data_IF_478147830788
#
_entry.id   IF_478147830788
#
_cell.length_a   1.000
_cell.length_b   1.000
_cell.length_c   1.000
_cell.angle_alpha   90.00
_cell.angle_beta   90.00
_cell.angle_gamma   90.00
#
_symmetry.space_group_name_H-M   'P 1'
#
loop_
_entity.id
_entity.type
_entity.pdbx_description
1 polymer ?
#
# COMPACT_ATOMS: atom_id res chain seq x y z
N UNK A 1 -0.67 -28.55 16.81
CA UNK A 1 -1.00 -27.06 17.01
C UNK A 1 0.16 -26.76 16.12
N UNK A 2 -0.72 -26.05 14.91
CA UNK A 2 -1.08 -24.66 14.94
C UNK A 2 0.24 -23.91 14.65
N UNK A 3 1.38 -24.23 14.25
CA UNK A 3 2.55 -23.10 13.82
C UNK A 3 2.07 -23.33 12.05
N UNK A 4 2.23 -24.19 11.44
CA UNK A 4 1.73 -23.89 9.84
C UNK A 4 1.10 -23.07 9.29
N UNK A 5 -0.12 -22.69 9.96
CA UNK A 5 -0.92 -21.96 9.64
C UNK A 5 -0.72 -20.59 10.01
N UNK A 6 0.25 -20.04 10.29
CA UNK A 6 0.69 -18.46 10.76
C UNK A 6 1.74 -17.88 9.68
N UNK A 7 2.35 -18.91 9.00
CA UNK A 7 3.19 -18.39 8.08
C UNK A 7 2.94 -17.76 6.72
N UNK A 8 1.61 -18.26 6.56
CA UNK A 8 1.62 -17.14 4.99
C UNK A 8 0.79 -15.49 5.96
N UNK A 9 0.03 -15.84 7.53
CA UNK A 9 -0.16 -14.48 7.67
C UNK A 9 0.94 -13.70 7.90
N UNK A 10 2.30 -14.02 8.43
CA UNK A 10 3.81 -13.40 8.82
C UNK A 10 4.06 -12.75 7.54
N UNK A 11 3.75 -13.32 6.32
CA UNK A 11 4.35 -12.89 5.13
C UNK A 11 3.10 -11.41 4.55
N UNK A 12 2.08 -11.99 4.51
CA UNK A 12 1.31 -10.59 4.64
C UNK A 12 1.22 -9.32 5.28
N UNK A 13 1.65 -9.81 6.62
CA UNK A 13 1.98 -8.58 7.69
C UNK A 13 3.38 -8.22 7.39
N UNK A 14 4.50 -8.70 6.59
CA UNK A 14 5.49 -8.39 5.89
C UNK A 14 5.08 -7.43 4.70
N UNK A 15 4.08 -7.57 4.06
CA UNK A 15 3.46 -6.84 2.96
C UNK A 15 3.28 -5.32 3.19
N UNK A 16 2.06 -5.88 4.52
CA UNK A 16 1.30 -5.03 5.55
C UNK A 16 2.59 -3.46 5.79
N UNK A 17 3.74 -4.09 6.07
CA UNK A 17 4.71 -3.38 6.54
C UNK A 17 5.21 -2.43 5.18
N UNK A 18 5.78 -3.36 4.45
CA UNK A 18 6.40 -2.70 3.20
C UNK A 18 5.51 -1.47 2.96
N UNK A 19 3.75 -1.85 2.96
CA UNK A 19 3.40 -0.87 2.82
C UNK A 19 3.09 0.45 3.40
N UNK A 20 2.94 -0.08 4.65
CA UNK A 20 3.21 1.78 5.69
C UNK A 20 4.14 2.34 5.32
N UNK A 21 5.85 1.83 5.44
CA UNK A 21 6.75 2.46 5.36
C UNK A 21 6.63 3.15 3.82
N UNK A 22 5.94 2.89 2.96
CA UNK A 22 6.07 3.15 1.20
C UNK A 22 5.47 4.79 1.64
N UNK A 23 4.15 4.19 2.95
CA UNK A 23 3.00 5.40 2.95
C UNK A 23 4.01 6.55 3.26
N UNK A 24 5.08 6.22 4.33
CA UNK A 24 5.57 7.27 4.97
C UNK A 24 6.43 8.16 3.77
N UNK A 25 7.15 7.28 3.04
CA UNK A 25 7.77 7.89 2.15
C UNK A 25 6.98 8.49 1.19
N UNK A 26 5.73 7.75 0.62
CA UNK A 26 5.14 9.10 -0.62
C UNK A 26 4.66 10.48 0.54
N UNK A 27 4.38 10.23 1.66
CA UNK A 27 3.71 11.32 2.44
C UNK A 27 5.14 12.30 2.43
N UNK A 28 6.26 12.17 2.82
CA UNK A 28 7.50 12.91 2.47
C UNK A 28 8.12 13.41 1.42
N UNK A 29 7.69 12.94 0.04
CA UNK A 29 7.24 12.85 -1.33
C UNK A 29 8.95 12.47 -1.89
N UNK A 30 9.46 11.40 -1.03
CA UNK A 30 10.07 10.59 -1.43
C UNK A 30 10.10 9.15 -2.53
N UNK A 31 9.04 9.85 -3.76
CA UNK A 31 8.42 8.59 -4.48
C UNK A 31 9.23 7.64 -5.06
N UNK A 32 10.68 7.41 -5.19
CA UNK A 32 11.20 6.39 -5.54
C UNK A 32 11.20 5.87 -4.45
N UNK A 33 11.63 5.92 -3.26
CA UNK A 33 11.92 5.08 -1.80
C UNK A 33 10.48 4.42 -1.74
N UNK A 34 9.35 5.27 -2.04
CA UNK A 34 7.85 4.49 -1.87
C UNK A 34 7.64 3.65 -3.07
N UNK A 35 7.91 3.86 -4.20
CA UNK A 35 7.68 2.85 -5.12
C UNK A 35 8.28 1.42 -5.07
N UNK A 36 9.74 1.87 -4.60
CA UNK A 36 10.36 0.51 -4.10
C UNK A 36 10.54 -0.26 -3.04
N UNK A 37 9.85 0.77 -1.60
CA UNK A 37 8.89 -0.47 -1.04
C UNK A 37 7.32 -1.17 -1.57
N UNK A 38 6.52 -0.48 -2.45
CA UNK A 38 5.52 -0.77 -3.11
C UNK A 38 5.71 -2.12 -3.69
N UNK A 39 6.71 -2.03 -4.50
CA UNK A 39 7.27 -3.18 -5.55
C UNK A 39 7.55 -4.40 -4.69
N UNK A 40 8.65 -3.91 -3.65
CA UNK A 40 9.05 -4.98 -2.39
C UNK A 40 8.02 -5.70 -1.65
N UNK A 41 6.98 -5.31 -1.65
CA UNK A 41 5.15 -5.70 -0.81
C UNK A 41 4.93 -6.23 -1.62
N UNK A 42 4.21 -6.31 -3.05
CA UNK A 42 3.93 -7.00 -4.05
C UNK A 42 4.81 -8.15 -4.34
N UNK A 43 5.86 -8.35 -3.63
CA UNK A 43 7.13 -9.31 -4.01
C UNK A 43 6.65 -10.27 -2.73
N UNK A 44 6.35 -10.07 -1.45
CA UNK A 44 6.29 -10.58 -0.38
C UNK A 44 4.46 -11.05 -0.26
N UNK A 45 3.86 -10.43 -1.23
CA UNK A 45 2.40 -10.95 -1.25
C UNK A 45 2.36 -11.98 -2.44
N UNK A 46 3.06 -12.03 -3.17
CA UNK A 46 3.18 -13.39 -4.27
C UNK A 46 3.62 -14.34 -3.07
N UNK A 47 4.50 -14.39 -2.51
CA UNK A 47 5.24 -15.54 -1.54
C UNK A 47 4.17 -15.86 -0.47
N UNK A 48 3.34 -14.83 -0.06
CA UNK A 48 2.70 -15.50 0.72
C UNK A 48 1.47 -16.43 0.06
N UNK A 49 0.87 -16.27 -0.63
CA UNK A 49 -0.21 -16.96 -1.87
C UNK A 49 0.24 -18.21 -2.20
N UNK A 50 1.52 -17.81 -2.72
CA UNK A 50 2.35 -19.35 -2.82
C UNK A 50 2.22 -20.31 -1.61
N UNK A 51 2.84 -19.80 -0.51
CA UNK A 51 3.06 -20.51 0.55
C UNK A 51 1.46 -21.22 1.14
N UNK A 52 0.72 -19.90 0.46
CA UNK A 52 -0.83 -21.04 1.25
C UNK A 52 -1.00 -21.52 0.67
N UNK A 53 -1.16 -21.73 -0.87
CA UNK A 53 -1.25 -22.57 -1.44
C UNK A 53 -0.85 -23.87 -1.16
N UNK A 54 0.79 -23.83 -1.22
CA UNK A 54 1.38 -25.48 -0.73
C UNK A 54 0.84 -25.88 0.25
N UNK A 55 0.17 -24.71 1.36
CA UNK A 55 0.18 -25.54 2.72
C UNK A 55 -1.55 -26.11 2.95
N UNK A 56 -2.25 -25.90 1.76
CA UNK A 56 -3.60 -25.76 1.94
C UNK A 56 -4.08 -25.30 3.25
N UNK A 57 -3.47 -24.16 3.50
CA UNK A 57 -3.97 -23.50 4.34
C UNK A 57 -4.85 -22.28 4.32
N UNK A 58 -5.89 -22.47 3.84
CA UNK A 58 -6.64 -20.68 3.81
C UNK A 58 -7.87 -20.29 4.84
N UNK A 59 -7.20 -19.88 5.84
CA UNK A 59 -8.04 -18.82 6.92
C UNK A 59 -8.41 -17.75 6.11
N UNK A 60 -9.47 -17.51 7.15
CA UNK A 60 -10.41 -16.32 6.68
C UNK A 60 -9.39 -14.90 7.02
N UNK A 61 -8.55 -15.03 8.22
CA UNK A 61 -8.29 -14.29 9.15
C UNK A 61 -6.58 -13.68 7.76
N UNK A 62 -6.42 -14.53 7.15
CA UNK A 62 -5.37 -14.23 6.34
C UNK A 62 -6.17 -13.56 4.87
N UNK A 63 -7.19 -13.88 4.50
CA UNK A 63 -7.77 -13.36 3.35
C UNK A 63 -7.97 -11.99 3.63
N UNK A 64 -8.45 -12.01 4.68
CA UNK A 64 -8.60 -9.84 5.39
C UNK A 64 -7.42 -9.38 5.64
N UNK A 65 -6.28 -10.10 6.09
CA UNK A 65 -4.97 -9.19 6.04
C UNK A 65 -4.34 -8.83 4.39
N UNK A 66 -4.15 -10.39 3.45
CA UNK A 66 -4.13 -10.10 2.49
C UNK A 66 -4.55 -8.84 1.87
N UNK A 67 -6.58 -8.55 1.44
CA UNK A 67 -6.87 -7.52 1.36
C UNK A 67 -6.73 -6.37 1.74
N UNK A 68 -6.54 -6.03 2.86
CA UNK A 68 -6.00 -4.87 3.70
C UNK A 68 -4.61 -4.32 3.13
N UNK A 69 -3.68 -5.24 3.14
CA UNK A 69 -2.48 -5.03 2.31
C UNK A 69 -2.63 -4.64 1.07
N UNK A 70 -3.24 -5.67 0.65
CA UNK A 70 -3.58 -4.68 -1.19
C UNK A 70 -4.22 -3.39 -0.98
N UNK A 71 -4.99 -3.16 -0.35
CA UNK A 71 -5.83 -1.83 -0.02
C UNK A 71 -4.74 -0.78 -0.39
N UNK A 72 -3.69 -0.92 0.81
CA UNK A 72 -2.88 -0.19 1.26
C UNK A 72 -1.75 -0.05 0.21
N UNK A 73 -1.20 -0.82 -0.23
CA UNK A 73 -0.56 -0.77 -1.31
C UNK A 73 -0.56 -0.51 -3.02
N UNK A 74 -1.87 -0.86 -3.22
CA UNK A 74 -2.59 -0.39 -4.65
C UNK A 74 -3.37 0.79 -4.32
N UNK A 75 -4.05 0.94 -3.27
CA UNK A 75 -4.97 2.48 -3.26
C UNK A 75 -4.43 3.13 -2.28
N UNK A 76 -4.36 3.25 -1.06
CA UNK A 76 -3.13 3.95 -0.19
C UNK A 76 -2.05 5.25 -0.61
N UNK A 77 -1.09 4.08 -1.41
CA UNK A 77 0.48 4.57 -0.99
C UNK A 77 -0.14 5.65 -2.83
N UNK A 78 -0.46 5.00 -3.91
CA UNK A 78 -0.56 5.32 -5.23
C UNK A 78 -1.71 6.95 -4.91
N UNK A 79 -2.69 7.04 -4.05
CA UNK A 79 -3.35 7.92 -3.91
C UNK A 79 -2.45 9.11 -3.14
N UNK A 80 -1.64 8.48 -2.38
CA UNK A 80 -0.66 9.81 -1.52
C UNK A 80 -0.04 10.42 -3.14
N UNK A 81 0.37 9.57 -3.52
CA UNK A 81 1.22 10.05 -4.60
C UNK A 81 1.05 10.67 -5.50
N UNK A 82 -0.26 10.59 -5.97
CA UNK A 82 -1.33 11.57 -6.40
C UNK A 82 -1.43 12.93 -6.06
N UNK A 83 -2.18 13.01 -4.68
CA UNK A 83 -2.12 14.00 -3.80
C UNK A 83 -0.95 15.04 -4.01
N UNK A 84 0.37 14.02 -3.66
CA UNK A 84 1.39 15.26 -3.62
C UNK A 84 1.85 16.12 -4.78
N UNK A 85 1.78 15.35 -5.94
CA UNK A 85 1.71 15.69 -7.41
C UNK A 85 0.93 16.66 -8.15
N UNK A 86 -0.29 16.33 -7.95
CA UNK A 86 -1.34 17.57 -7.79
C UNK A 86 -1.01 18.67 -7.30
N UNK A 87 -0.90 18.58 -5.58
CA UNK A 87 -0.81 19.64 -4.77
C UNK A 87 0.60 20.53 -5.27
N UNK A 88 1.51 19.90 -5.85
CA UNK A 88 2.69 20.57 -6.17
C UNK A 88 2.65 21.79 -7.37
N UNK A 89 1.96 20.89 -8.28
CA UNK A 89 1.83 21.60 -9.44
C UNK A 89 0.36 22.54 -9.76
N UNK A 90 -0.09 22.79 -8.30
CA UNK A 90 -0.64 24.76 -8.13
C UNK A 90 0.19 25.56 -8.45
N UNK A 91 -0.58 26.26 -8.97
CA UNK A 91 -0.28 27.86 -9.36
C UNK A 91 -0.26 28.92 -8.09
N UNK A 92 0.30 29.38 -6.87
CA UNK A 92 0.03 29.77 -5.87
C UNK A 92 -0.68 30.94 -6.01
N UNK A 93 -1.21 31.70 -7.46
CA UNK A 93 -1.62 32.65 -7.58
C UNK A 93 -3.35 32.08 -8.14
N UNK A 94 -3.56 30.83 -8.41
CA UNK A 94 -4.60 30.58 -8.32
C UNK A 94 -5.42 30.01 -7.00
N UNK A 95 -6.01 30.64 -6.14
CA UNK A 95 -6.39 30.73 -4.94
C UNK A 95 -7.96 29.78 -5.24
N UNK A 96 -8.07 29.71 -6.32
CA UNK A 96 -10.09 29.26 -6.76
C UNK A 96 -9.95 27.98 -5.80
N UNK A 97 -11.58 27.72 -5.62
CA UNK A 97 -11.92 26.68 -4.09
C UNK A 97 -11.83 25.21 -5.13
N UNK A 98 -11.40 25.76 -6.42
CA UNK A 98 -10.73 24.61 -6.77
C UNK A 98 -9.72 23.63 -7.26
N UNK A 99 -8.80 24.76 -6.88
CA UNK A 99 -7.37 24.22 -6.62
C UNK A 99 -7.43 23.40 -5.40
N UNK A 100 -7.79 24.40 -4.18
CA UNK A 100 -7.46 23.60 -2.93
C UNK A 100 -8.44 22.29 -2.90
N UNK A 101 -9.78 22.18 -3.50
CA UNK A 101 -10.11 20.71 -3.84
C UNK A 101 -9.96 19.28 -4.57
N UNK A 102 -8.73 19.37 -5.44
CA UNK A 102 -8.24 19.18 -6.98
C UNK A 102 -7.62 17.87 -5.91
N UNK A 103 -6.73 18.05 -5.04
CA UNK A 103 -5.43 17.28 -4.85
C UNK A 103 -5.92 16.34 -3.84
N UNK A 104 -7.17 16.56 -3.40
CA UNK A 104 -7.96 15.56 -2.61
C UNK A 104 -8.82 14.77 -3.69
N UNK A 105 -9.08 14.64 -4.21
CA UNK A 105 -9.43 13.60 -5.06
C UNK A 105 -8.20 12.49 -5.33
N UNK A 106 -7.20 12.41 -5.61
CA UNK A 106 -5.80 11.86 -5.31
C UNK A 106 -6.10 10.93 -4.43
N UNK A 107 -6.88 11.01 -3.32
CA UNK A 107 -7.02 9.52 -2.60
C UNK A 107 -8.31 8.91 -2.08
N UNK A 108 -8.84 8.90 -3.54
CA UNK A 108 -10.10 8.35 -3.72
C UNK A 108 -10.44 7.65 -4.93
#
# INVERSE_FOLDING_TARGET
>A
MTLTKHIPNLITLGNLFCGTIATIYAVEGAFFQAGLFVVFGIFLDFFDGFIARILNVTGELGKQLDSLADMVTSGLVPGIIMFNLLTKNQNILDLSLSSVLVPFFGLV
#
